data_IF_509435959536
#
_entry.id   IF_509435959536
#
_cell.length_a   1.000
_cell.length_b   1.000
_cell.length_c   1.000
_cell.angle_alpha   90.00
_cell.angle_beta   90.00
_cell.angle_gamma   90.00
#
_symmetry.space_group_name_H-M   'P 1'
#
loop_
_entity.id
_entity.type
_entity.pdbx_description
1 polymer ?
#
# COMPACT_ATOMS: atom_id res chain seq x y z
N UNK A 1 -19.25 6.68 -10.28
CA UNK A 1 -17.87 5.30 -10.06
C UNK A 1 -17.44 4.87 -11.53
N UNK A 2 -16.41 4.60 -12.13
CA UNK A 2 -15.65 4.23 -13.39
C UNK A 2 -16.37 2.88 -13.80
N UNK A 3 -16.92 2.67 -14.65
CA UNK A 3 -17.12 0.93 -15.03
C UNK A 3 -16.66 0.11 -15.44
N UNK A 4 -16.15 -0.98 -15.52
CA UNK A 4 -15.33 -1.98 -16.24
C UNK A 4 -15.22 -1.69 -17.90
N UNK A 5 -16.45 -1.69 -18.27
CA UNK A 5 -16.47 -1.42 -19.96
C UNK A 5 -15.79 0.14 -20.38
N UNK A 6 -15.78 1.31 -19.18
CA UNK A 6 -15.07 2.46 -19.05
C UNK A 6 -13.28 2.06 -19.59
N UNK A 7 -12.84 1.37 -18.42
CA UNK A 7 -11.63 0.94 -18.80
C UNK A 7 -10.96 0.12 -19.80
N UNK A 8 -12.05 -0.80 -20.24
CA UNK A 8 -11.61 -1.47 -21.22
C UNK A 8 -11.87 -0.79 -22.15
N UNK A 9 -12.06 0.37 -22.65
CA UNK A 9 -12.62 1.19 -23.84
C UNK A 9 -11.39 2.18 -23.95
N UNK A 10 -10.93 2.43 -22.80
CA UNK A 10 -10.15 3.55 -22.59
C UNK A 10 -8.45 2.63 -22.45
N UNK A 11 -8.21 1.48 -22.41
CA UNK A 11 -7.02 0.26 -22.83
C UNK A 11 -7.14 0.10 -23.86
N UNK A 12 -8.18 -0.16 -24.61
CA UNK A 12 -8.36 -0.05 -26.33
C UNK A 12 -8.00 0.69 -27.32
N UNK A 13 -8.20 1.88 -26.74
CA UNK A 13 -7.67 3.15 -27.28
C UNK A 13 -6.20 3.22 -26.96
N UNK A 14 -5.68 3.45 -25.98
CA UNK A 14 -4.10 3.33 -25.78
C UNK A 14 -3.60 2.69 -26.71
N UNK A 15 -4.22 1.38 -26.74
CA UNK A 15 -2.97 0.55 -27.80
C UNK A 15 -3.80 0.85 -29.14
N UNK A 16 -4.88 1.23 -29.67
CA UNK A 16 -5.28 1.59 -31.19
C UNK A 16 -3.78 2.58 -31.65
N UNK A 17 -3.98 3.88 -30.57
CA UNK A 17 -3.56 5.43 -31.03
C UNK A 17 -1.98 5.33 -30.89
N UNK A 18 -1.07 4.43 -29.96
CA UNK A 18 0.02 3.96 -29.77
C UNK A 18 0.53 2.57 -30.49
N UNK A 19 -0.34 2.36 -31.90
CA UNK A 19 0.30 1.15 -32.61
C UNK A 19 1.20 0.01 -32.10
N UNK A 20 1.14 0.00 -30.74
CA UNK A 20 2.32 -0.87 -30.13
C UNK A 20 1.39 -1.74 -29.68
N UNK A 21 1.73 -3.58 -29.79
CA UNK A 21 1.17 -4.10 -29.18
C UNK A 21 1.97 -3.89 -27.59
N UNK A 22 1.28 -3.43 -26.59
CA UNK A 22 1.92 -3.21 -25.27
C UNK A 22 1.95 -5.10 -24.47
N UNK A 23 3.02 -5.09 -23.68
CA UNK A 23 3.35 -6.58 -23.19
C UNK A 23 3.86 -5.75 -21.97
N UNK A 24 3.07 -5.48 -21.12
CA UNK A 24 3.70 -4.72 -19.88
C UNK A 24 4.16 -6.21 -18.36
N UNK A 25 5.13 -5.79 -18.04
CA UNK A 25 5.28 -7.01 -17.71
C UNK A 25 5.06 -6.81 -15.94
N UNK A 26 4.74 -5.91 -15.64
CA UNK A 26 4.28 -5.25 -14.69
C UNK A 26 3.06 -3.74 -14.91
N UNK A 27 2.56 -3.43 -14.39
CA UNK A 27 1.38 -2.50 -14.41
C UNK A 27 1.06 -2.18 -12.32
N UNK A 28 1.21 -0.80 -12.45
CA UNK A 28 0.83 0.06 -10.88
C UNK A 28 -0.30 0.73 -10.99
N UNK A 29 -1.48 0.96 -10.83
CA UNK A 29 -3.33 1.54 -10.74
C UNK A 29 -2.87 2.34 -9.51
N UNK A 30 -4.70 2.79 -9.88
CA UNK A 30 -5.24 3.25 -8.68
C UNK A 30 -5.76 1.82 -7.85
N UNK A 31 -6.71 2.07 -6.55
CA UNK A 31 -7.06 1.06 -6.24
C UNK A 31 -8.82 1.41 -6.64
N UNK A 32 -9.02 0.28 -7.60
CA UNK A 32 -10.39 0.70 -8.64
C UNK A 32 -10.37 -1.23 -8.88
N UNK A 33 -11.52 -1.61 -8.28
CA UNK A 33 -11.58 -2.87 -8.37
C UNK A 33 -11.81 -3.04 -10.11
N UNK A 34 -12.54 -2.48 -10.87
CA UNK A 34 -12.68 -2.85 -12.02
C UNK A 34 -11.85 -1.94 -12.79
N UNK A 35 -11.02 -1.38 -12.65
CA UNK A 35 -9.81 -0.97 -12.88
C UNK A 35 -8.92 -2.19 -13.34
N UNK A 36 -8.81 -3.13 -11.92
CA UNK A 36 -7.77 -4.40 -11.74
C UNK A 36 -8.70 -5.29 -12.86
N UNK A 37 -9.70 -5.81 -12.46
CA UNK A 37 -10.59 -6.67 -13.65
C UNK A 37 -10.06 -5.94 -15.16
N UNK A 38 -10.17 -5.05 -15.69
CA UNK A 38 -9.90 -4.52 -16.75
C UNK A 38 -7.78 -5.08 -17.66
N UNK A 39 -7.88 -4.51 -16.40
CA UNK A 39 -6.31 -4.22 -16.77
C UNK A 39 -5.74 -6.11 -16.99
N UNK A 40 -6.07 -6.82 -15.88
CA UNK A 40 -6.13 -8.42 -16.08
C UNK A 40 -6.93 -8.87 -17.32
N UNK A 41 -7.91 -8.48 -17.23
CA UNK A 41 -8.60 -9.16 -18.59
C UNK A 41 -7.73 -8.75 -19.83
N UNK A 42 -7.19 -7.53 -20.10
CA UNK A 42 -6.38 -7.14 -21.48
C UNK A 42 -5.09 -7.75 -21.23
N UNK A 43 -4.15 -7.90 -20.14
CA UNK A 43 -2.92 -8.44 -19.82
C UNK A 43 -2.48 -8.86 -18.77
N UNK A 44 -3.48 -10.14 -18.88
CA UNK A 44 -3.13 -11.48 -18.26
C UNK A 44 -2.17 -12.00 -17.79
N UNK A 45 -0.56 -11.76 -18.32
CA UNK A 45 0.73 -12.01 -18.10
C UNK A 45 1.34 -11.00 -17.18
N UNK A 46 0.09 -9.83 -16.98
CA UNK A 46 1.16 -9.23 -16.44
C UNK A 46 0.88 -8.76 -14.87
N UNK A 47 2.00 -8.32 -14.19
CA UNK A 47 1.31 -8.10 -12.31
C UNK A 47 0.89 -6.92 -12.10
N UNK A 48 -0.07 -7.15 -11.72
CA UNK A 48 -1.03 -5.95 -11.08
C UNK A 48 -0.82 -5.32 -10.09
N UNK A 49 -0.24 -4.63 -9.29
CA UNK A 49 -0.18 -3.97 -8.57
C UNK A 49 -0.71 -2.24 -8.19
N UNK A 50 -1.21 -2.65 -6.72
CA UNK A 50 -1.69 -1.00 -6.35
C UNK A 50 -0.56 -0.04 -6.24
N UNK A 51 -0.71 1.02 -6.33
CA UNK A 51 0.29 1.88 -5.67
C UNK A 51 0.69 2.38 -4.50
N UNK A 52 1.81 1.99 -4.29
CA UNK A 52 1.94 2.93 -2.67
C UNK A 52 1.70 4.21 -2.19
N UNK A 53 1.93 4.96 -3.54
CA UNK A 53 1.70 6.57 -3.67
C UNK A 53 0.20 6.38 -3.00
N UNK A 54 -0.95 5.79 -3.44
CA UNK A 54 -2.47 5.96 -3.08
C UNK A 54 -2.66 5.52 -1.96
N UNK A 55 -2.06 4.13 -1.54
CA UNK A 55 -2.29 3.91 -0.32
C UNK A 55 -1.70 4.62 0.90
N UNK A 56 -0.59 4.97 0.83
CA UNK A 56 -0.32 6.59 1.67
C UNK A 56 -1.45 7.73 1.78
N UNK A 57 -1.48 7.98 0.36
CA UNK A 57 -2.52 9.46 0.37
C UNK A 57 -3.74 8.98 0.56
N UNK A 58 -4.46 7.42 1.21
CA UNK A 58 -5.80 6.74 0.86
C UNK A 58 -5.96 6.89 2.91
N UNK A 59 -4.44 6.41 3.18
CA UNK A 59 -4.45 6.44 4.81
C UNK A 59 -4.23 8.11 5.34
N UNK A 60 -3.71 8.46 4.58
CA UNK A 60 -3.73 9.98 5.50
C UNK A 60 -5.34 11.01 5.25
N UNK A 61 -5.71 10.56 4.22
CA UNK A 61 -6.69 10.87 4.29
C UNK A 61 -7.94 10.54 5.14
N UNK A 62 -8.02 9.08 4.90
CA UNK A 62 -9.06 8.61 5.99
C UNK A 62 -8.92 9.13 7.93
N UNK A 63 -6.90 9.28 8.20
CA UNK A 63 -6.86 9.92 9.71
C UNK A 63 -7.48 11.20 9.46
N UNK A 64 -6.66 12.42 8.81
CA UNK A 64 -7.57 13.66 8.55
C UNK A 64 -9.83 13.50 8.83
N UNK A 65 -10.14 12.87 8.36
CA UNK A 65 -11.53 12.64 8.17
C UNK A 65 -11.74 12.05 10.09
N UNK A 66 -10.91 11.00 10.43
CA UNK A 66 -11.20 10.42 11.87
C UNK A 66 -10.50 11.71 12.82
N UNK A 67 -10.12 12.80 12.44
CA UNK A 67 -9.62 13.91 13.26
C UNK A 67 -8.47 13.13 14.24
N UNK A 68 -7.88 12.46 13.61
CA UNK A 68 -6.58 12.30 14.20
C UNK A 68 -5.65 13.41 13.80
N UNK A 69 -4.87 14.11 15.19
CA UNK A 69 -4.15 15.32 14.79
C UNK A 69 -3.34 15.03 13.86
N UNK A 70 -2.23 16.43 13.30
CA UNK A 70 -1.58 16.18 12.39
C UNK A 70 -0.52 15.31 12.98
N UNK A 71 0.03 15.81 14.00
CA UNK A 71 1.39 15.53 14.62
C UNK A 71 1.69 14.07 14.29
N UNK A 72 0.14 13.11 14.77
CA UNK A 72 -0.03 11.67 14.98
C UNK A 72 -0.30 11.06 13.35
N UNK A 73 -0.64 12.01 12.84
CA UNK A 73 -0.52 11.53 10.91
C UNK A 73 0.76 11.64 10.40
N UNK A 74 1.69 12.74 11.17
CA UNK A 74 2.95 12.82 10.44
C UNK A 74 3.95 11.74 11.25
N UNK A 75 3.56 11.35 12.30
CA UNK A 75 4.57 10.40 12.81
C UNK A 75 3.93 8.65 12.23
N UNK A 76 2.97 8.49 12.00
CA UNK A 76 2.31 7.12 11.05
C UNK A 76 2.65 7.20 9.91
N UNK A 77 2.64 8.56 9.17
CA UNK A 77 3.57 8.42 7.89
C UNK A 77 4.80 8.30 7.34
N UNK A 78 5.59 8.67 8.45
CA UNK A 78 7.28 8.82 8.84
C UNK A 78 7.41 7.02 7.48
N UNK A 79 8.63 7.19 7.56
CA UNK A 79 9.08 6.40 6.93
C UNK A 79 9.43 5.56 7.78
N UNK A 80 9.08 3.91 7.53
CA UNK A 80 9.38 2.98 8.31
C UNK A 80 8.43 2.70 9.67
N UNK A 81 7.12 3.40 9.07
CA UNK A 81 5.97 3.23 10.28
C UNK A 81 5.00 1.94 9.44
N UNK A 82 3.78 2.87 8.77
CA UNK A 82 2.87 2.38 7.95
C UNK A 82 3.12 1.94 6.96
N UNK A 83 3.91 2.26 6.24
CA UNK A 83 4.59 1.38 5.08
C UNK A 83 5.71 0.80 5.02
N UNK A 84 5.86 -0.17 6.02
CA UNK A 84 6.14 -1.35 6.51
C UNK A 84 4.96 -2.35 6.29
N UNK A 85 3.94 -2.59 6.21
CA UNK A 85 3.07 -2.86 5.89
C UNK A 85 3.15 -3.46 4.62
N UNK A 86 3.46 -2.74 3.68
CA UNK A 86 3.77 -3.00 2.41
C UNK A 86 5.11 -3.32 2.11
N UNK A 87 6.26 -3.73 2.91
CA UNK A 87 7.62 -4.28 2.58
C UNK A 87 7.19 -5.66 3.25
N UNK A 88 6.99 -6.32 4.33
CA UNK A 88 7.01 -7.65 4.90
C UNK A 88 5.98 -8.21 4.25
N UNK A 89 5.86 -10.01 4.57
CA UNK A 89 5.45 -10.91 3.35
C UNK A 89 3.59 -10.23 3.84
N UNK A 90 3.04 -10.65 2.67
CA UNK A 90 1.72 -10.47 2.60
C UNK A 90 0.59 -10.96 3.92
N UNK A 91 0.93 -12.23 4.07
CA UNK A 91 0.82 -13.38 5.29
C UNK A 91 0.88 -13.03 6.06
N UNK A 92 1.78 -11.99 6.76
CA UNK A 92 2.10 -11.09 8.09
C UNK A 92 1.32 -10.12 8.30
N UNK A 93 0.57 -9.35 7.36
CA UNK A 93 0.08 -8.07 7.44
C UNK A 93 -1.02 -8.18 8.32
N UNK A 94 -2.12 -8.89 8.47
CA UNK A 94 -3.23 -8.56 9.01
C UNK A 94 -2.82 -10.08 10.69
N UNK A 95 -1.66 -10.62 10.53
CA UNK A 95 -1.72 -11.42 11.55
C UNK A 95 -0.31 -10.50 12.61
N UNK A 96 0.99 -10.27 12.41
CA UNK A 96 1.85 -9.35 13.49
C UNK A 96 1.54 -8.27 12.69
N UNK A 97 1.97 -7.58 11.24
CA UNK A 97 2.42 -6.20 10.95
C UNK A 97 1.71 -5.19 11.21
N UNK A 98 0.56 -5.27 11.53
CA UNK A 98 -0.55 -4.34 11.86
C UNK A 98 -0.29 -4.08 13.76
N UNK A 99 -0.23 -4.82 14.56
CA UNK A 99 0.04 -5.29 16.09
C UNK A 99 1.51 -4.35 15.98
N UNK A 100 2.72 -4.78 15.03
CA UNK A 100 3.31 -4.04 15.15
C UNK A 100 3.15 -2.49 14.93
N UNK A 101 2.69 -2.43 13.74
CA UNK A 101 2.91 -1.01 13.49
C UNK A 101 2.18 0.02 14.65
N UNK A 102 0.84 -0.98 15.23
CA UNK A 102 0.25 0.01 16.28
C UNK A 102 1.02 0.54 17.52
N UNK A 103 1.97 -0.80 18.01
CA UNK A 103 3.06 -0.87 18.73
C UNK A 103 3.56 0.58 18.51
N UNK A 104 4.48 0.94 17.28
CA UNK A 104 5.38 1.82 16.56
C UNK A 104 5.10 2.93 16.42
N UNK A 105 3.74 3.07 16.67
CA UNK A 105 2.36 4.32 16.48
C UNK A 105 2.45 4.94 18.03
N UNK A 106 2.25 3.84 19.04
CA UNK A 106 2.14 3.98 20.45
C UNK A 106 3.37 4.86 21.20
N UNK A 107 4.29 3.88 20.57
CA UNK A 107 6.13 4.71 20.83
C UNK A 107 6.48 5.70 20.51
N UNK A 108 6.10 6.07 19.46
CA UNK A 108 6.56 7.48 18.57
C UNK A 108 5.86 8.67 19.31
N UNK A 109 4.50 8.27 19.41
CA UNK A 109 3.25 9.33 20.20
C UNK A 109 3.75 9.68 21.52
N UNK A 110 4.40 8.71 22.09
CA UNK A 110 4.67 8.86 23.65
C UNK A 110 6.12 9.45 23.48
N UNK A 111 6.81 9.09 22.93
CA UNK A 111 8.53 9.53 22.39
C UNK A 111 8.31 11.00 22.07
N UNK A 112 7.42 12.02 21.20
CA UNK A 112 7.21 12.92 20.79
C UNK A 112 6.07 13.83 21.46
N UNK A 113 5.79 13.25 22.65
CA UNK A 113 4.62 13.54 23.56
C UNK A 113 3.39 14.02 23.02
N UNK A 114 3.02 13.23 21.89
CA UNK A 114 1.67 13.30 21.47
C UNK A 114 0.37 12.83 21.59
N UNK A 115 -0.31 13.42 22.08
CA UNK A 115 -1.60 12.70 22.03
C UNK A 115 -2.05 10.98 21.12
N UNK A 116 -2.00 10.42 21.62
CA UNK A 116 -2.48 8.71 20.71
C UNK A 116 -4.22 8.44 21.25
N UNK A 117 -4.66 9.15 20.54
CA UNK A 117 -6.09 8.55 20.59
C UNK A 117 -6.84 7.30 20.06
N UNK A 118 -6.67 6.48 21.01
CA UNK A 118 -7.19 5.17 20.93
C UNK A 118 -8.74 4.68 20.36
N UNK A 119 -9.39 5.86 20.85
CA UNK A 119 -10.69 5.46 19.59
C UNK A 119 -10.69 5.94 18.49
N UNK A 120 -10.26 6.92 17.79
CA UNK A 120 -10.05 7.49 16.63
C UNK A 120 -9.01 6.31 15.82
N UNK A 121 -7.75 5.64 16.40
CA UNK A 121 -6.63 4.98 16.23
C UNK A 121 -7.80 3.69 15.54
N UNK A 122 -8.47 3.50 16.63
CA UNK A 122 -9.73 1.89 16.53
C UNK A 122 -10.52 2.08 15.40
N UNK A 123 -10.95 2.73 15.06
CA UNK A 123 -11.61 3.51 13.83
C UNK A 123 -10.79 3.53 12.65
N UNK A 124 -9.48 4.04 12.61
CA UNK A 124 -8.79 3.95 11.42
C UNK A 124 -8.51 2.33 11.18
N UNK A 125 -8.08 1.64 12.22
CA UNK A 125 -7.46 0.27 12.02
C UNK A 125 -8.71 -0.64 11.61
N UNK A 126 -9.84 -0.62 12.08
CA UNK A 126 -11.20 -1.34 11.31
C UNK A 126 -11.24 -0.86 9.85
N UNK A 127 -11.22 0.61 9.75
CA UNK A 127 -11.13 1.00 7.77
C UNK A 127 -10.01 0.12 7.33
N UNK A 128 -8.95 0.12 7.92
CA UNK A 128 -7.84 -0.51 7.41
C UNK A 128 -7.60 -1.61 7.15
N UNK A 129 -8.42 -2.52 8.05
CA UNK A 129 -8.75 -3.94 7.52
C UNK A 129 -9.86 -4.17 6.17
N UNK A 130 -10.39 -3.38 6.42
CA UNK A 130 -11.71 -3.45 5.98
C UNK A 130 -11.00 -3.51 4.27
N UNK A 131 -10.63 -2.20 4.28
CA UNK A 131 -10.20 -1.62 2.54
C UNK A 131 -8.89 -2.61 2.57
N UNK A 132 -8.04 -2.73 3.25
CA UNK A 132 -6.73 -2.87 2.82
C UNK A 132 -6.31 -4.49 2.90
N UNK A 133 -7.04 -5.00 3.66
CA UNK A 133 -6.72 -6.59 4.13
C UNK A 133 -8.70 -7.46 3.08
N UNK A 134 -9.34 -6.62 3.71
CA UNK A 134 -10.67 -7.60 2.80
C UNK A 134 -11.19 -7.40 1.12
N UNK A 135 -10.98 -5.55 1.37
CA UNK A 135 -11.26 -5.58 -0.53
C UNK A 135 -10.50 -5.67 -1.42
N UNK A 136 -8.76 -5.36 -0.70
CA UNK A 136 -7.79 -5.08 -1.89
C UNK A 136 -6.46 -6.16 -0.90
N UNK A 137 -6.69 -7.28 -0.99
CA UNK A 137 -6.00 -8.09 -0.61
C UNK A 137 -4.45 -7.55 -0.44
N UNK A 138 -3.53 -7.71 0.59
CA UNK A 138 -2.21 -7.46 0.87
C UNK A 138 -1.31 -7.91 -0.52
N UNK A 139 -1.92 -9.22 -0.62
CA UNK A 139 -1.15 -9.49 -2.02
C UNK A 139 -1.37 -8.58 -3.47
N UNK A 140 -2.03 -7.50 -3.48
CA UNK A 140 -2.45 -7.11 -4.75
C UNK A 140 -1.33 -5.31 -4.58
N UNK A 141 -1.08 -4.83 -2.95
CA UNK A 141 -0.26 -4.11 -3.24
C UNK A 141 0.69 -4.15 -2.36
N UNK A 142 0.97 -5.13 -1.40
CA UNK A 142 2.86 -5.65 -0.74
C UNK A 142 3.21 -5.65 -2.15
N UNK A 143 4.58 -5.12 -1.56
CA UNK A 143 5.85 -4.84 -2.27
C UNK A 143 6.92 -6.03 -2.06
N UNK A 144 6.69 -6.77 -1.02
CA UNK A 144 7.63 -7.93 -0.64
C UNK A 144 8.13 -8.96 -1.87
N UNK A 145 9.46 -9.09 -1.90
CA UNK A 145 9.58 -9.96 -3.13
C UNK A 145 9.41 -9.27 -4.45
N UNK A 146 8.81 -8.14 -4.74
CA UNK A 146 9.63 -7.43 -5.65
C UNK A 146 10.73 -7.52 -6.35
N UNK A 147 11.12 -7.24 -7.66
CA UNK A 147 12.67 -7.17 -7.89
C UNK A 147 13.03 -5.22 -7.33
N UNK A 148 14.28 -5.22 -7.32
CA UNK A 148 14.34 -3.85 -7.14
C UNK A 148 14.66 -3.07 -8.48
N UNK A 149 14.55 -3.10 -9.34
CA UNK A 149 13.91 -2.20 -11.00
C UNK A 149 13.01 -1.72 -10.58
N UNK A 150 12.07 -2.37 -9.69
CA UNK A 150 10.59 -1.87 -9.42
C UNK A 150 10.63 -0.91 -8.03
N UNK A 151 10.89 -1.42 -7.43
CA UNK A 151 11.38 -0.46 -5.91
C UNK A 151 12.25 0.87 -6.83
N UNK A 152 12.69 0.65 -7.19
CA UNK A 152 13.75 1.87 -7.74
C UNK A 152 12.69 2.61 -8.85
N UNK A 153 11.38 2.51 -9.71
CA UNK A 153 10.91 3.04 -10.16
C UNK A 153 9.79 3.39 -9.58
N UNK A 154 9.73 3.39 -8.49
CA UNK A 154 8.63 3.60 -7.45
C UNK A 154 8.69 4.16 -6.28
N UNK A 155 10.21 4.67 -6.26
CA UNK A 155 10.49 5.37 -5.13
C UNK A 155 11.77 4.91 -4.47
N UNK A 156 12.63 5.75 -4.67
CA UNK A 156 14.25 5.37 -3.98
C UNK A 156 14.27 5.24 -2.69
N UNK A 157 13.49 5.69 -1.71
CA UNK A 157 13.45 5.53 -0.12
C UNK A 157 12.95 3.98 0.39
N UNK A 158 12.36 3.40 -0.80
CA UNK A 158 11.86 1.69 -0.62
C UNK A 158 12.87 0.96 -0.17
N UNK A 159 14.28 0.76 -0.84
CA UNK A 159 15.57 -0.29 -1.14
C UNK A 159 16.02 0.38 0.34
N UNK A 160 16.16 1.69 0.76
CA UNK A 160 16.52 1.74 2.03
C UNK A 160 15.42 1.57 2.86
N UNK A 161 14.15 1.71 2.95
CA UNK A 161 12.96 0.61 3.74
C UNK A 161 13.61 -0.05 4.09
N UNK A 162 13.89 -1.53 2.75
CA UNK A 162 14.15 -2.83 2.92
C UNK A 162 15.22 -3.40 3.79
N UNK A 163 16.20 -2.31 3.49
CA UNK A 163 17.54 -3.38 4.14
C UNK A 163 16.88 -2.46 5.68
N UNK A 164 16.48 -1.49 6.31
CA UNK A 164 15.93 -0.99 7.48
C UNK A 164 15.28 -2.39 8.40
N UNK A 165 13.95 -2.77 7.03
CA UNK A 165 13.39 -4.18 7.59
C UNK A 165 14.22 -4.93 8.38
N UNK A 166 14.95 -5.23 6.80
CA UNK A 166 15.62 -6.52 7.33
C UNK A 166 16.48 -6.57 8.85
N UNK A 167 16.82 -4.91 9.10
CA UNK A 167 18.05 -5.31 10.34
C UNK A 167 16.65 -4.96 11.81
N UNK A 168 15.22 -4.10 11.59
CA UNK A 168 14.42 -4.14 12.27
C UNK A 168 13.89 -5.27 12.87
N UNK A 169 13.46 -5.85 11.94
CA UNK A 169 12.22 -7.07 12.32
C UNK A 169 13.02 -8.87 11.30
N UNK A 170 14.27 -8.81 11.71
CA UNK A 170 15.05 -10.33 11.38
C UNK A 170 13.54 -11.62 11.88
N UNK A 171 13.22 -11.27 12.68
CA UNK A 171 12.05 -12.38 13.38
C UNK A 171 10.68 -12.42 12.45
N UNK A 172 10.20 -11.35 11.86
CA UNK A 172 9.27 -11.31 10.58
C UNK A 172 9.19 -11.33 9.91
N UNK A 173 10.74 -11.59 9.14
CA UNK A 173 11.50 -12.09 8.20
C UNK A 173 11.29 -13.18 7.34
N UNK A 174 12.08 -14.27 8.81
CA UNK A 174 12.29 -15.78 8.74
C UNK A 174 11.25 -16.57 8.62
N UNK A 175 10.88 -17.38 7.71
CA UNK A 175 10.05 -18.10 7.49
C UNK A 175 8.68 -17.86 6.29
#
# INVERSE_FOLDING_TARGET
MRTLSAYCNALSFIVQSTGRKLQPDEIVCNFDTDLFKALHGRFPIAIVRGSMYRLKQACRTKMEQLKISDDAINLAMEKGVLDMLATIPSGRVATAGISWVKQQMKTKCASANVPYMQSQWRLFWLYFRNTWCRQFSPEVWNMHGLSNRIIARTNNPLEQLQKEVDVALPCLIRN
#
